data_IF_783468376072
#
_entry.id   IF_783468376072
#
_cell.length_a   1.000
_cell.length_b   1.000
_cell.length_c   1.000
_cell.angle_alpha   90.00
_cell.angle_beta   90.00
_cell.angle_gamma   90.00
#
_symmetry.space_group_name_H-M   'P 1'
#
loop_
_entity.id
_entity.type
_entity.pdbx_description
1 polymer ?
#
# COMPACT_ATOMS: atom_id res chain seq x y z
N UNK A 1 -43.89 11.43 3.14
CA UNK A 1 -45.50 10.65 3.66
C UNK A 1 -44.82 9.45 4.36
N UNK A 2 -43.77 7.97 3.79
CA UNK A 2 -43.51 6.99 4.15
C UNK A 2 -42.60 7.27 5.55
N UNK A 3 -41.67 7.71 5.46
CA UNK A 3 -40.66 8.44 6.58
C UNK A 3 -41.53 8.73 7.39
N UNK A 4 -42.86 9.73 7.69
CA UNK A 4 -43.56 10.09 8.90
C UNK A 4 -44.56 8.58 9.46
N UNK A 5 -45.22 7.79 8.45
CA UNK A 5 -45.36 6.21 8.85
C UNK A 5 -44.86 6.11 9.62
N UNK A 6 -43.09 5.42 9.70
CA UNK A 6 -41.94 5.08 9.62
C UNK A 6 -42.50 5.28 11.64
N UNK A 7 -41.92 6.64 11.79
CA UNK A 7 -41.78 7.25 12.88
C UNK A 7 -43.17 7.36 13.62
N UNK A 8 -43.91 7.16 13.19
CA UNK A 8 -45.73 6.45 14.03
C UNK A 8 -45.46 5.00 14.13
N UNK A 9 -45.27 4.35 13.65
CA UNK A 9 -44.62 2.81 14.14
C UNK A 9 -44.09 2.23 15.05
N UNK A 10 -42.57 3.50 14.92
CA UNK A 10 -41.51 3.43 16.24
C UNK A 10 -42.21 4.02 17.18
N UNK A 11 -43.02 5.12 17.02
CA UNK A 11 -43.85 5.37 18.41
C UNK A 11 -44.94 4.26 19.07
N UNK A 12 -45.42 3.38 18.52
CA UNK A 12 -46.05 2.62 18.60
C UNK A 12 -45.18 1.35 19.22
N UNK A 13 -44.11 1.43 19.65
CA UNK A 13 -42.67 0.69 20.19
C UNK A 13 -42.84 -0.35 18.84
N UNK A 14 -43.10 -0.20 17.52
CA UNK A 14 -42.47 -1.74 16.84
C UNK A 14 -41.50 -1.52 16.40
N UNK A 15 -40.71 -2.36 16.16
CA UNK A 15 -39.54 -3.29 15.89
C UNK A 15 -39.45 -2.49 14.01
N UNK A 16 -38.64 -2.21 13.22
CA UNK A 16 -38.94 -1.83 11.79
C UNK A 16 -37.52 -2.26 11.15
N UNK A 17 -37.40 -3.56 10.50
CA UNK A 17 -36.46 -3.85 9.72
C UNK A 17 -36.30 -3.42 7.93
N UNK A 18 -35.57 -2.29 7.30
CA UNK A 18 -35.62 -1.75 5.90
C UNK A 18 -34.74 -2.13 5.43
N UNK A 19 -34.86 -3.10 3.78
CA UNK A 19 -33.75 -2.68 3.19
C UNK A 19 -34.05 -1.77 1.80
N UNK A 20 -33.05 -0.65 2.03
CA UNK A 20 -33.25 0.16 1.16
C UNK A 20 -31.34 0.32 0.52
N UNK A 21 -31.77 0.76 -0.75
CA UNK A 21 -30.46 1.14 -1.54
C UNK A 21 -30.39 2.99 -1.85
N UNK A 22 -31.58 3.44 -0.86
CA UNK A 22 -31.78 5.48 -0.75
C UNK A 22 -30.97 5.68 0.67
N UNK A 23 -29.51 6.11 0.32
CA UNK A 23 -28.74 6.12 1.32
C UNK A 23 -29.11 7.55 2.29
N UNK A 24 -29.67 8.44 1.90
CA UNK A 24 -30.50 9.63 2.32
C UNK A 24 -31.30 9.54 3.22
N UNK A 25 -32.49 8.05 2.91
CA UNK A 25 -33.87 8.03 3.07
C UNK A 25 -33.10 6.93 4.31
N UNK A 26 -32.29 6.33 4.29
CA UNK A 26 -31.69 5.27 5.55
C UNK A 26 -30.84 6.06 6.84
N UNK A 27 -30.73 7.33 6.37
CA UNK A 27 -29.95 8.72 7.21
C UNK A 27 -30.56 9.01 8.10
N UNK A 28 -31.87 9.70 7.31
CA UNK A 28 -32.79 10.48 8.18
C UNK A 28 -33.66 9.43 9.34
N UNK A 29 -33.67 8.02 8.75
CA UNK A 29 -34.88 7.35 9.36
C UNK A 29 -34.16 6.62 10.39
N UNK A 30 -33.22 5.52 9.99
CA UNK A 30 -32.75 4.76 10.86
C UNK A 30 -32.38 5.06 12.54
N UNK A 31 -32.53 4.19 13.37
CA UNK A 31 -31.82 4.36 14.10
C UNK A 31 -30.57 3.80 14.27
N UNK A 32 -30.13 2.42 13.50
CA UNK A 32 -29.09 1.72 13.28
C UNK A 32 -28.87 1.64 11.74
N UNK A 33 -27.68 1.59 11.03
CA UNK A 33 -27.88 1.62 9.10
C UNK A 33 -26.68 -0.16 9.95
N UNK A 34 -27.20 -1.04 8.86
CA UNK A 34 -26.26 -1.99 8.80
C UNK A 34 -26.13 -2.60 6.82
N UNK A 35 -24.85 -2.85 7.11
CA UNK A 35 -24.42 -3.19 5.31
C UNK A 35 -24.42 -4.41 5.47
N UNK A 36 -25.28 -5.37 4.74
CA UNK A 36 -25.42 -6.76 4.31
C UNK A 36 -24.64 -6.58 2.74
N UNK A 37 -23.96 -7.90 2.97
CA UNK A 37 -23.07 -8.03 1.88
C UNK A 37 -22.67 -9.61 1.89
N UNK A 38 -22.88 -9.86 0.76
CA UNK A 38 -22.60 -11.54 0.41
C UNK A 38 -23.20 -12.57 1.40
N UNK A 39 -24.67 -11.95 1.64
CA UNK A 39 -25.41 -12.86 3.49
C UNK A 39 -25.52 -12.40 4.46
N UNK A 40 -24.17 -11.61 4.48
CA UNK A 40 -23.42 -11.23 6.36
C UNK A 40 -23.69 -9.64 6.48
N UNK A 41 -23.61 -9.29 7.42
CA UNK A 41 -23.86 -7.97 8.09
C UNK A 41 -22.36 -7.70 8.44
N UNK A 42 -21.70 -7.11 7.89
CA UNK A 42 -20.31 -6.38 7.68
C UNK A 42 -20.16 -5.56 8.56
N UNK A 43 -20.83 -4.34 8.66
CA UNK A 43 -21.00 -3.53 9.30
C UNK A 43 -22.45 -2.87 9.65
N UNK A 44 -22.30 -2.41 11.18
CA UNK A 44 -23.60 -2.40 12.39
C UNK A 44 -23.58 -1.41 12.85
N UNK A 45 -23.86 0.37 12.69
CA UNK A 45 -23.56 1.49 13.07
C UNK A 45 -24.62 2.46 13.61
N UNK A 46 -24.76 3.37 14.01
CA UNK A 46 -25.48 4.48 13.93
C UNK A 46 -25.38 5.36 12.80
N UNK A 47 -25.94 5.96 12.53
CA UNK A 47 -26.70 6.75 10.87
C UNK A 47 -25.01 7.91 10.80
N UNK A 48 -25.11 8.10 12.22
CA UNK A 48 -24.09 9.35 12.21
C UNK A 48 -22.64 8.90 12.20
N UNK A 49 -22.21 7.79 12.52
CA UNK A 49 -20.68 6.78 12.46
C UNK A 49 -20.79 6.36 11.17
N UNK A 50 -21.77 5.62 10.22
CA UNK A 50 -21.93 4.64 9.15
C UNK A 50 -22.16 5.90 8.01
N UNK A 51 -22.54 7.33 7.97
CA UNK A 51 -22.39 8.04 6.84
C UNK A 51 -21.14 8.88 6.46
N UNK A 52 -20.49 9.05 7.63
CA UNK A 52 -19.60 10.06 8.29
C UNK A 52 -18.24 9.60 7.55
N UNK A 53 -17.70 8.82 7.97
CA UNK A 53 -16.27 7.98 7.53
C UNK A 53 -16.09 7.23 6.42
N UNK A 54 -17.82 6.59 6.00
CA UNK A 54 -17.60 6.00 4.33
C UNK A 54 -17.21 6.54 3.13
N UNK A 55 -16.80 6.04 2.27
CA UNK A 55 -16.51 6.64 1.46
C UNK A 55 -16.70 5.95 -0.13
N UNK A 56 -17.71 5.14 0.49
CA UNK A 56 -18.50 3.79 -0.34
C UNK A 56 -19.90 4.12 0.23
N UNK A 57 -20.29 4.60 1.40
CA UNK A 57 -21.50 4.36 1.46
C UNK A 57 -22.21 6.25 1.93
N UNK A 58 -21.80 7.13 1.25
CA UNK A 58 -22.12 8.23 1.18
C UNK A 58 -23.22 8.87 0.83
N UNK A 59 -24.08 9.39 1.57
CA UNK A 59 -25.18 10.06 1.41
C UNK A 59 -25.20 11.12 0.16
N UNK A 60 -25.70 11.63 -0.97
CA UNK A 60 -25.32 13.10 -1.30
C UNK A 60 -25.23 14.09 -0.70
N UNK A 61 -26.13 14.16 0.57
CA UNK A 61 -25.82 15.35 1.04
C UNK A 61 -24.27 15.33 1.75
N UNK A 62 -23.71 14.07 1.72
CA UNK A 62 -22.17 13.91 2.75
C UNK A 62 -21.48 14.38 1.40
N UNK A 63 -21.60 13.82 0.27
CA UNK A 63 -20.61 14.45 -1.02
C UNK A 63 -20.49 15.71 -0.85
N UNK A 64 -21.63 16.31 -1.18
CA UNK A 64 -21.93 18.12 -1.28
C UNK A 64 -21.00 18.26 -0.09
N UNK A 65 -21.05 18.29 1.30
CA UNK A 65 -20.69 18.85 2.69
C UNK A 65 -19.31 18.27 2.64
N UNK A 66 -18.88 17.50 2.14
CA UNK A 66 -17.05 16.73 2.04
C UNK A 66 -16.26 17.64 2.25
N UNK A 67 -16.53 18.96 1.18
CA UNK A 67 -15.31 20.17 1.33
C UNK A 67 -15.73 21.29 1.67
N UNK A 68 -17.13 21.19 2.58
CA UNK A 68 -17.81 22.60 3.12
C UNK A 68 -17.39 22.08 4.75
N UNK A 69 -18.27 21.52 4.84
CA UNK A 69 -18.51 20.92 6.64
C UNK A 69 -18.31 19.52 6.58
N UNK A 70 -18.08 19.75 8.38
CA UNK A 70 -17.41 18.37 8.98
C UNK A 70 -18.74 17.54 9.50
N UNK A 71 -18.68 16.15 9.03
CA UNK A 71 -19.66 15.31 9.83
C UNK A 71 -21.44 15.53 9.63
N UNK A 72 -21.64 16.06 8.19
CA UNK A 72 -22.83 16.21 7.69
C UNK A 72 -22.95 15.22 6.56
N UNK A 73 -23.97 14.76 7.02
CA UNK A 73 -24.81 13.14 6.39
C UNK A 73 -26.06 13.59 5.98
N UNK A 74 -26.71 14.21 6.05
CA UNK A 74 -28.31 14.73 6.14
C UNK A 74 -28.51 15.95 5.38
N UNK A 75 -29.53 15.94 4.46
CA UNK A 75 -30.21 17.36 3.85
C UNK A 75 -30.30 18.24 4.37
N UNK A 76 -30.89 18.04 5.68
CA UNK A 76 -31.61 19.18 7.49
C UNK A 76 -29.95 19.55 7.44
N UNK A 77 -29.02 18.37 8.04
CA UNK A 77 -27.63 18.84 8.50
C UNK A 77 -26.79 19.72 7.67
N UNK A 78 -27.05 19.46 6.41
CA UNK A 78 -26.07 20.45 5.04
C UNK A 78 -26.92 22.10 5.26
N UNK A 79 -28.53 21.68 5.28
CA UNK A 79 -29.13 23.56 5.15
C UNK A 79 -28.55 23.83 6.55
N UNK A 80 -28.91 23.25 7.74
CA UNK A 80 -28.24 24.34 8.90
C UNK A 80 -27.11 24.30 9.08
N UNK A 81 -26.55 23.65 8.38
CA UNK A 81 -24.21 23.93 8.32
C UNK A 81 -24.48 25.36 7.04
N UNK A 82 -24.86 25.23 6.14
CA UNK A 82 -24.91 26.72 5.74
C UNK A 82 -25.65 27.92 6.25
N UNK A 83 -26.04 27.59 7.34
CA UNK A 83 -27.47 29.20 7.72
C UNK A 83 -28.33 29.13 7.59
N UNK A 84 -29.25 28.14 7.22
CA UNK A 84 -30.51 28.06 6.57
C UNK A 84 -31.73 27.10 7.86
N UNK A 85 -32.85 26.86 7.11
CA UNK A 85 -33.79 26.34 7.89
C UNK A 85 -34.12 25.52 7.71
N UNK A 86 -33.79 24.37 8.08
CA UNK A 86 -34.92 23.05 7.50
C UNK A 86 -36.65 22.92 7.71
N UNK A 87 -37.38 23.69 6.95
CA UNK A 87 -38.89 23.38 6.64
C UNK A 87 -39.05 21.86 5.93
N UNK A 88 -40.22 21.12 6.61
CA UNK A 88 -40.17 20.15 5.89
C UNK A 88 -40.31 19.44 4.76
N UNK A 89 -39.97 18.47 4.05
CA UNK A 89 -39.23 17.74 3.14
C UNK A 89 -40.22 18.27 2.17
N UNK A 90 -41.24 18.00 2.33
CA UNK A 90 -42.75 17.88 1.33
C UNK A 90 -42.54 19.23 0.80
N UNK A 91 -42.34 20.12 0.70
CA UNK A 91 -42.93 21.89 0.33
C UNK A 91 -41.83 22.24 -0.38
N UNK A 92 -40.26 21.60 -0.16
CA UNK A 92 -38.66 22.19 -1.10
C UNK A 92 -39.11 22.06 -2.65
N UNK A 93 -39.96 20.70 -3.13
CA UNK A 93 -39.82 20.74 -4.67
C UNK A 93 -40.49 21.89 -5.41
N UNK A 94 -41.44 22.49 -4.70
CA UNK A 94 -42.00 23.60 -5.24
C UNK A 94 -41.64 24.86 -5.38
N UNK A 95 -40.40 24.98 -4.71
CA UNK A 95 -39.44 26.62 -4.17
C UNK A 95 -38.04 26.56 -4.75
N UNK A 96 -38.06 25.71 -5.24
CA UNK A 96 -36.55 25.94 -6.33
C UNK A 96 -36.74 26.65 -7.59
N UNK A 97 -38.07 27.24 -7.91
CA UNK A 97 -38.04 27.77 -9.43
C UNK A 97 -38.71 29.28 -8.98
N UNK A 98 -38.46 29.99 -7.57
CA UNK A 98 -38.95 31.33 -7.06
C UNK A 98 -38.19 31.75 -6.10
N UNK A 99 -36.86 31.55 -6.39
CA UNK A 99 -35.41 32.00 -5.23
C UNK A 99 -35.05 33.47 -6.00
N UNK A 100 -35.67 34.26 -6.32
CA UNK A 100 -34.60 35.39 -6.64
C UNK A 100 -34.10 36.52 -5.02
N UNK A 101 -33.32 35.70 -4.69
CA UNK A 101 -33.00 35.43 -3.23
C UNK A 101 -31.52 36.81 -3.39
N UNK A 102 -32.01 37.94 -2.64
CA UNK A 102 -30.72 38.62 -2.53
C UNK A 102 -29.46 37.59 -2.15
N UNK A 103 -28.66 38.20 -2.23
CA UNK A 103 -27.10 37.55 -2.16
C UNK A 103 -26.82 37.17 -1.15
N UNK A 104 -26.64 36.00 -0.41
CA UNK A 104 -26.05 36.24 0.82
C UNK A 104 -24.42 36.51 0.45
N UNK A 105 -23.99 37.37 1.36
CA UNK A 105 -22.68 37.88 1.16
C UNK A 105 -21.71 36.56 1.95
N UNK A 106 -21.88 35.77 1.65
CA UNK A 106 -21.14 34.69 1.93
C UNK A 106 -20.47 34.16 0.51
N UNK A 107 -19.17 34.08 0.72
CA UNK A 107 -18.54 33.65 -0.43
C UNK A 107 -18.63 32.47 -0.74
N UNK A 108 -19.18 31.61 -2.02
CA UNK A 108 -19.18 30.43 -2.54
C UNK A 108 -17.85 30.24 -2.46
N UNK A 109 -17.68 28.85 -1.72
CA UNK A 109 -16.20 28.52 -1.60
C UNK A 109 -15.56 27.91 -3.13
N UNK A 110 -15.21 28.66 -3.19
CA UNK A 110 -14.40 28.93 -4.46
C UNK A 110 -13.53 27.29 -4.95
N UNK A 111 -14.52 26.51 -5.75
CA UNK A 111 -14.31 25.07 -5.88
C UNK A 111 -12.45 25.39 -5.86
N UNK A 112 -12.05 24.61 -4.68
CA UNK A 112 -10.36 24.54 -4.88
C UNK A 112 -9.46 24.62 -6.42
N UNK A 113 -9.33 25.82 -6.91
CA UNK A 113 -8.79 25.59 -8.27
C UNK A 113 -7.33 24.85 -8.27
N UNK A 114 -7.68 23.60 -8.83
CA UNK A 114 -6.81 22.63 -8.71
C UNK A 114 -5.12 23.76 -9.23
N UNK A 115 -4.38 23.91 -7.71
CA UNK A 115 -3.22 24.87 -7.45
C UNK A 115 -2.47 24.37 -9.00
N UNK A 116 -2.08 25.03 -9.82
CA UNK A 116 -1.48 24.81 -11.18
C UNK A 116 0.26 24.34 -10.27
N UNK A 117 0.86 23.55 -11.05
CA UNK A 117 1.92 22.67 -10.48
C UNK A 117 2.92 24.09 -10.12
N UNK A 118 3.89 24.38 -9.33
CA UNK A 118 4.98 25.64 -9.52
C UNK A 118 5.39 25.05 -10.91
N UNK A 119 5.61 26.06 -11.37
CA UNK A 119 6.99 26.01 -13.00
C UNK A 119 7.80 25.24 -12.80
N UNK A 120 8.45 25.35 -11.46
CA UNK A 120 9.94 24.51 -11.21
C UNK A 120 9.77 23.08 -11.21
N UNK A 121 8.33 22.89 -10.71
CA UNK A 121 8.00 21.47 -11.10
C UNK A 121 7.62 20.45 -12.30
N UNK A 122 7.44 21.65 -13.09
CA UNK A 122 6.90 21.58 -14.25
C UNK A 122 7.80 21.20 -15.02
N UNK A 123 9.02 21.79 -15.24
CA UNK A 123 10.49 21.81 -15.72
C UNK A 123 10.83 20.43 -15.30
N UNK A 124 11.22 20.13 -13.84
CA UNK A 124 11.74 19.01 -13.64
C UNK A 124 10.90 17.56 -14.19
N UNK A 125 9.79 17.38 -14.05
CA UNK A 125 8.86 16.49 -14.51
C UNK A 125 9.11 16.27 -16.09
N UNK A 126 9.10 17.31 -16.87
CA UNK A 126 9.27 17.48 -18.69
C UNK A 126 11.05 17.01 -19.18
N UNK A 127 11.87 17.68 -18.02
CA UNK A 127 13.02 17.24 -18.24
C UNK A 127 13.44 15.64 -17.21
N UNK A 128 13.03 15.53 -16.42
CA UNK A 128 13.02 14.11 -16.23
C UNK A 128 12.76 13.31 -17.12
N UNK A 129 11.48 12.93 -17.35
CA UNK A 129 10.50 12.12 -18.54
C UNK A 129 11.55 12.30 -19.90
N UNK A 130 12.03 13.38 -20.09
CA UNK A 130 12.71 13.57 -21.46
C UNK A 130 13.77 12.75 -21.69
N UNK A 131 14.73 12.74 -20.48
CA UNK A 131 16.06 12.58 -20.19
C UNK A 131 16.09 10.79 -20.07
N UNK A 132 15.32 10.51 -19.38
CA UNK A 132 14.55 9.45 -18.90
C UNK A 132 14.08 8.21 -19.88
N UNK A 133 13.43 8.90 -20.90
CA UNK A 133 13.29 8.16 -22.26
C UNK A 133 14.35 7.90 -22.95
N UNK A 134 15.01 9.03 -23.23
CA UNK A 134 16.40 9.14 -23.86
C UNK A 134 16.64 8.01 -23.37
N UNK A 135 17.61 7.87 -21.79
CA UNK A 135 18.09 6.97 -21.63
C UNK A 135 17.88 5.52 -22.00
N UNK A 136 16.41 5.52 -21.78
CA UNK A 136 15.64 4.04 -22.27
C UNK A 136 16.05 3.82 -23.34
N UNK A 137 15.88 4.79 -24.71
CA UNK A 137 15.79 4.56 -26.67
C UNK A 137 17.73 4.50 -26.29
N UNK A 138 18.16 4.81 -25.88
CA UNK A 138 20.20 4.48 -25.78
C UNK A 138 20.26 3.14 -25.44
N UNK A 139 19.35 2.63 -24.25
CA UNK A 139 19.28 1.41 -23.81
C UNK A 139 19.32 0.10 -24.71
N UNK A 140 18.14 0.44 -25.71
CA UNK A 140 17.41 -0.36 -26.92
C UNK A 140 17.99 -0.75 -28.18
N UNK A 141 19.64 -0.07 -28.15
CA UNK A 141 20.62 -0.26 -29.05
C UNK A 141 19.16 0.01 -30.73
N UNK A 142 18.60 0.89 -30.73
CA UNK A 142 17.68 1.59 -31.84
C UNK A 142 18.34 2.82 -31.94
N UNK A 143 18.96 3.43 -31.32
CA UNK A 143 19.65 4.67 -31.24
C UNK A 143 21.32 4.47 -31.46
N UNK A 144 21.96 5.31 -32.78
CA UNK A 144 23.37 4.98 -33.16
C UNK A 144 24.35 5.28 -31.87
N UNK A 145 23.61 5.78 -30.31
CA UNK A 145 24.17 6.65 -29.30
C UNK A 145 24.71 5.15 -28.28
N UNK A 146 25.98 4.92 -28.16
CA UNK A 146 26.16 4.02 -27.39
C UNK A 146 26.32 4.72 -26.08
N UNK A 147 26.16 4.61 -25.10
CA UNK A 147 25.95 4.96 -23.90
C UNK A 147 27.75 4.37 -23.57
N UNK A 148 28.97 5.32 -22.68
CA UNK A 148 30.06 4.91 -22.80
C UNK A 148 30.07 4.10 -21.50
N UNK A 149 30.41 2.66 -21.61
CA UNK A 149 30.69 1.28 -21.01
C UNK A 149 31.86 1.97 -19.88
N UNK A 150 32.21 2.93 -19.67
CA UNK A 150 33.60 2.59 -18.62
C UNK A 150 33.50 4.46 -18.91
N UNK A 151 33.44 5.18 -17.58
CA UNK A 151 33.90 4.05 -16.30
C UNK A 151 32.07 3.76 -15.99
N UNK A 152 32.32 1.93 -15.61
CA UNK A 152 30.70 2.01 -15.47
C UNK A 152 29.64 2.89 -14.80
N UNK A 153 30.21 3.80 -13.50
CA UNK A 153 29.22 4.59 -12.88
C UNK A 153 28.67 5.68 -13.42
N UNK A 154 28.92 6.05 -14.79
CA UNK A 154 28.68 7.00 -15.22
C UNK A 154 27.30 6.52 -15.98
N UNK A 155 27.04 5.52 -16.75
CA UNK A 155 26.26 5.17 -17.04
C UNK A 155 24.60 5.00 -15.82
N UNK A 156 25.14 4.82 -14.86
CA UNK A 156 23.99 4.74 -13.60
C UNK A 156 23.47 6.20 -13.38
N UNK A 157 25.08 7.11 -13.37
CA UNK A 157 24.64 8.44 -13.14
C UNK A 157 23.82 8.83 -13.75
N UNK A 158 23.82 8.91 -15.20
CA UNK A 158 23.29 9.37 -15.87
C UNK A 158 21.76 8.87 -16.20
N UNK A 159 21.79 7.60 -15.36
CA UNK A 159 19.98 6.85 -15.12
C UNK A 159 19.73 7.60 -14.14
N UNK A 160 20.09 7.94 -12.90
CA UNK A 160 19.74 8.10 -11.66
C UNK A 160 19.47 10.26 -11.80
N UNK A 161 20.20 10.80 -12.62
CA UNK A 161 20.18 11.89 -12.49
C UNK A 161 18.27 12.30 -13.47
N UNK A 162 17.82 11.61 -14.34
CA UNK A 162 16.51 11.51 -14.50
C UNK A 162 15.83 11.36 -13.95
N UNK A 163 15.86 10.21 -13.13
CA UNK A 163 14.66 9.85 -12.00
C UNK A 163 15.02 10.76 -10.99
N UNK A 164 15.87 11.75 -10.15
CA UNK A 164 15.65 12.31 -9.12
C UNK A 164 15.13 13.37 -9.68
N UNK A 165 14.86 13.79 -10.81
CA UNK A 165 14.39 15.25 -11.15
C UNK A 165 12.90 14.68 -11.71
N UNK A 166 12.52 13.67 -11.85
CA UNK A 166 11.29 12.78 -11.98
C UNK A 166 10.16 13.15 -10.49
N UNK A 167 11.59 12.46 -9.25
CA UNK A 167 11.16 12.41 -7.96
C UNK A 167 10.61 13.44 -7.46
N UNK A 168 11.41 15.13 -8.14
CA UNK A 168 11.02 16.05 -7.44
C UNK A 168 9.84 16.90 -8.15
N UNK A 169 9.88 16.37 -9.53
CA UNK A 169 8.60 16.40 -10.27
C UNK A 169 7.04 16.11 -10.12
N UNK A 170 7.15 14.90 -9.35
CA UNK A 170 6.02 13.95 -9.00
C UNK A 170 5.67 14.21 -7.50
N UNK A 171 6.69 14.61 -6.58
CA UNK A 171 6.57 14.75 -4.89
C UNK A 171 5.01 15.07 -4.49
N UNK A 172 4.18 14.47 -3.88
CA UNK A 172 2.96 15.27 -3.33
C UNK A 172 2.82 16.05 -1.82
N UNK A 173 1.88 16.96 -2.15
CA UNK A 173 1.78 16.96 -0.63
C UNK A 173 1.35 16.47 0.27
N UNK A 174 2.09 16.24 1.51
CA UNK A 174 1.86 15.75 2.62
C UNK A 174 0.30 15.21 2.76
N UNK A 175 -0.55 14.03 2.21
CA UNK A 175 -1.55 13.85 2.33
C UNK A 175 -2.81 12.37 2.17
N UNK A 176 -1.96 11.68 2.98
CA UNK A 176 -2.13 10.24 2.89
C UNK A 176 -3.50 9.91 3.80
N UNK A 177 -3.88 9.32 3.42
CA UNK A 177 -5.28 8.58 4.45
C UNK A 177 -5.08 7.97 5.52
N UNK A 178 -5.70 8.54 6.81
CA UNK A 178 -4.76 8.06 7.92
C UNK A 178 -5.30 6.59 7.93
N UNK A 179 -4.51 5.68 8.86
CA UNK A 179 -4.78 4.56 9.19
C UNK A 179 -5.78 3.64 9.80
N UNK A 180 -6.36 2.74 9.52
CA UNK A 180 -7.50 2.01 10.76
C UNK A 180 -6.98 2.06 12.07
N UNK A 181 -7.37 2.53 12.67
CA UNK A 181 -6.66 2.63 14.22
C UNK A 181 -7.45 0.52 14.84
N UNK A 182 -6.94 -0.44 14.64
CA UNK A 182 -6.73 -1.71 15.54
C UNK A 182 -5.36 -1.84 16.63
N UNK A 183 -5.90 -1.27 17.92
CA UNK A 183 -4.92 -2.37 18.57
C UNK A 183 -4.78 -3.67 18.66
N UNK A 184 -3.41 -4.10 18.42
CA UNK A 184 -3.48 -6.13 17.89
C UNK A 184 -3.13 -6.22 19.28
N UNK A 185 -4.06 -7.61 19.83
CA UNK A 185 -3.44 -8.25 21.08
C UNK A 185 -2.90 -9.24 20.77
N UNK A 186 -1.25 -9.60 21.03
CA UNK A 186 -0.76 -11.06 20.85
C UNK A 186 -1.59 -12.15 20.76
N UNK A 187 -1.18 -13.00 19.58
CA UNK A 187 -2.50 -13.99 19.51
C UNK A 187 -1.54 -15.27 20.11
N UNK A 188 -2.20 -16.38 20.85
CA UNK A 188 -1.66 -17.83 20.70
C UNK A 188 -0.35 -18.29 19.07
N UNK A 189 -0.93 -17.37 18.15
CA UNK A 189 -0.46 -17.69 16.70
C UNK A 189 1.06 -17.21 16.40
N UNK A 190 1.21 -15.99 17.36
CA UNK A 190 2.52 -15.17 17.45
C UNK A 190 3.00 -16.13 18.10
N UNK A 191 3.17 -16.52 19.62
CA UNK A 191 3.85 -17.55 19.91
C UNK A 191 4.28 -18.40 19.29
N UNK A 192 3.97 -19.43 18.44
CA UNK A 192 4.26 -20.38 17.80
C UNK A 192 5.51 -19.98 16.99
N UNK A 193 4.70 -18.89 16.23
CA UNK A 193 6.22 -18.57 15.02
C UNK A 193 7.38 -18.08 16.23
N UNK A 194 7.10 -17.24 16.91
CA UNK A 194 8.72 -17.13 17.68
C UNK A 194 9.05 -18.71 18.59
N UNK A 195 7.98 -19.56 18.67
CA UNK A 195 8.68 -20.74 18.88
C UNK A 195 9.49 -21.21 18.39
N UNK A 196 8.55 -21.28 17.25
CA UNK A 196 10.03 -21.78 15.47
C UNK A 196 11.11 -20.89 15.53
N UNK A 197 10.91 -20.01 15.37
CA UNK A 197 12.17 -19.24 15.32
C UNK A 197 12.92 -19.06 16.85
N UNK A 198 12.75 -19.32 18.13
CA UNK A 198 13.45 -19.07 18.84
C UNK A 198 14.41 -20.48 19.28
N UNK A 199 13.76 -21.93 18.81
CA UNK A 199 14.47 -22.95 18.73
C UNK A 199 14.64 -23.70 17.60
N UNK A 200 13.67 -23.82 16.56
CA UNK A 200 14.38 -24.26 14.95
C UNK A 200 15.53 -23.50 14.61
N UNK A 201 15.67 -22.15 14.58
CA UNK A 201 16.82 -21.38 13.96
C UNK A 201 18.27 -22.01 14.51
N UNK A 202 18.00 -21.77 15.69
CA UNK A 202 19.29 -22.58 16.80
C UNK A 202 19.36 -23.98 16.50
N UNK A 203 18.64 -24.75 16.58
CA UNK A 203 19.01 -26.17 16.00
C UNK A 203 19.44 -26.44 14.88
N UNK A 204 19.04 -25.93 14.00
CA UNK A 204 19.69 -25.69 12.50
C UNK A 204 21.13 -25.43 12.23
N UNK A 205 21.33 -24.30 12.99
CA UNK A 205 22.60 -23.99 13.19
C UNK A 205 23.71 -24.71 13.57
N UNK A 206 23.34 -25.29 14.99
CA UNK A 206 24.08 -26.25 15.44
C UNK A 206 24.67 -27.33 14.43
N UNK A 207 22.66 -28.29 14.11
CA UNK A 207 23.10 -29.01 13.23
C UNK A 207 23.58 -29.29 12.08
N UNK A 208 23.85 -27.89 11.19
CA UNK A 208 24.32 -27.52 10.48
C UNK A 208 25.80 -27.67 10.86
N UNK A 209 26.28 -27.31 11.49
CA UNK A 209 28.03 -26.34 11.74
C UNK A 209 28.01 -28.07 12.77
N UNK A 210 27.76 -28.85 12.66
CA UNK A 210 27.83 -30.26 13.69
C UNK A 210 28.35 -31.08 12.37
N UNK A 211 27.09 -31.40 11.72
CA UNK A 211 27.26 -32.02 10.72
C UNK A 211 27.44 -32.28 9.17
N UNK A 212 27.48 -30.99 8.96
CA UNK A 212 28.09 -30.15 7.49
C UNK A 212 29.00 -30.22 7.48
N UNK A 213 29.74 -31.61 6.53
CA UNK A 213 32.00 -31.24 6.30
C UNK A 213 31.97 -29.91 6.15
N UNK A 214 33.31 -29.14 6.55
CA UNK A 214 33.92 -28.29 5.88
C UNK A 214 34.39 -28.16 4.72
N UNK A 215 33.46 -27.72 3.98
CA UNK A 215 33.35 -27.26 2.79
C UNK A 215 32.51 -25.93 2.18
N UNK A 216 33.26 -25.79 0.79
CA UNK A 216 32.87 -24.32 0.40
C UNK A 216 31.56 -23.66 0.54
N UNK A 217 30.17 -24.79 0.79
CA UNK A 217 29.40 -24.23 0.44
C UNK A 217 28.23 -24.58 1.73
N UNK A 218 29.05 -24.75 3.25
CA UNK A 218 28.49 -24.97 4.47
C UNK A 218 27.31 -23.97 4.81
N UNK A 219 27.94 -22.77 4.67
CA UNK A 219 26.99 -21.32 5.21
C UNK A 219 26.08 -21.28 4.35
N UNK A 220 26.36 -21.10 2.79
CA UNK A 220 25.12 -21.26 1.95
C UNK A 220 23.94 -21.73 2.62
N UNK A 221 24.38 -23.39 2.77
CA UNK A 221 23.36 -24.56 2.74
C UNK A 221 22.38 -24.30 4.27
N UNK A 222 23.23 -23.56 5.25
CA UNK A 222 22.79 -23.53 6.72
C UNK A 222 21.44 -22.20 6.91
N UNK A 223 22.29 -21.11 6.12
CA UNK A 223 21.68 -20.17 5.75
C UNK A 223 19.98 -20.00 4.97
N UNK A 224 20.35 -20.99 3.97
CA UNK A 224 18.89 -22.02 2.87
C UNK A 224 18.09 -22.64 4.56
N UNK A 225 18.63 -23.24 5.10
CA UNK A 225 17.76 -23.96 5.60
C UNK A 225 16.61 -22.44 7.10
N UNK A 226 18.05 -21.86 7.22
CA UNK A 226 17.07 -20.91 8.23
C UNK A 226 16.23 -19.81 7.67
N UNK A 227 16.53 -19.23 6.21
CA UNK A 227 15.53 -18.64 5.26
C UNK A 227 14.36 -19.47 5.11
N UNK A 228 14.09 -20.70 4.72
CA UNK A 228 13.16 -21.33 4.90
C UNK A 228 12.42 -21.51 5.97
N UNK A 229 13.11 -22.02 6.90
CA UNK A 229 12.19 -21.52 8.41
C UNK A 229 11.50 -20.31 8.96
N UNK A 230 11.86 -19.05 8.14
CA UNK A 230 11.70 -18.14 8.71
C UNK A 230 10.72 -18.01 7.72
N UNK A 231 10.55 -18.16 6.17
CA UNK A 231 9.22 -17.99 5.53
C UNK A 231 8.50 -19.24 6.26
N UNK A 232 8.49 -20.33 6.44
CA UNK A 232 7.53 -21.21 7.01
C UNK A 232 6.84 -20.59 7.98
N UNK A 233 7.41 -20.06 8.94
CA UNK A 233 7.27 -19.64 10.22
C UNK A 233 5.91 -18.15 10.26
N UNK A 234 6.19 -17.52 8.88
CA UNK A 234 5.44 -16.53 8.48
C UNK A 234 4.31 -17.12 7.77
N UNK A 235 4.31 -17.98 6.76
CA UNK A 235 3.18 -19.11 6.21
C UNK A 235 2.59 -19.44 7.64
N UNK A 236 2.82 -20.18 8.67
CA UNK A 236 2.18 -21.21 9.04
C UNK A 236 1.50 -19.72 10.16
N UNK A 237 2.14 -18.79 10.92
CA UNK A 237 1.44 -18.20 11.21
C UNK A 237 -0.16 -17.56 10.96
N UNK A 238 0.25 -17.08 9.56
CA UNK A 238 -0.94 -16.53 8.59
C UNK A 238 -2.14 -17.75 8.64
N UNK A 239 -1.80 -19.06 8.28
CA UNK A 239 -2.80 -20.24 8.29
C UNK A 239 -3.72 -20.16 9.50
N UNK A 240 -2.66 -20.03 10.87
CA UNK A 240 -3.39 -20.66 11.99
C UNK A 240 -4.57 -19.19 12.36
N UNK A 241 -4.58 -18.15 12.12
CA UNK A 241 -5.13 -17.18 11.90
C UNK A 241 -6.79 -17.24 11.12
N UNK A 242 -6.55 -18.36 10.53
CA UNK A 242 -7.76 -18.94 9.43
C UNK A 242 -7.95 -17.59 8.70
N UNK A 243 -7.54 -17.35 7.61
CA UNK A 243 -7.70 -15.88 6.81
C UNK A 243 -9.05 -16.41 6.04
N UNK A 244 -9.84 -15.38 5.88
CA UNK A 244 -11.11 -15.53 5.07
C UNK A 244 -10.54 -15.53 3.45
N UNK A 245 -11.63 -15.85 3.02
CA UNK A 245 -11.35 -16.30 1.25
C UNK A 245 -11.37 -14.82 0.45
N UNK A 246 -11.81 -13.72 1.52
CA UNK A 246 -11.52 -12.39 0.81
C UNK A 246 -9.98 -12.25 0.89
N UNK A 247 -9.78 -12.68 2.47
CA UNK A 247 -8.29 -12.20 3.17
C UNK A 247 -7.06 -12.61 1.57
N UNK A 248 -7.24 -13.83 1.23
CA UNK A 248 -6.69 -14.47 0.19
C UNK A 248 -7.10 -14.27 -0.66
N UNK A 249 -7.40 -13.69 -1.40
CA UNK A 249 -8.22 -13.23 -2.90
C UNK A 249 -7.04 -11.66 -2.90
N UNK A 250 -7.43 -11.05 -1.93
CA UNK A 250 -6.45 -9.51 -1.69
C UNK A 250 -5.27 -9.81 -1.64
N UNK A 251 -4.50 -10.47 -1.00
CA UNK A 251 -3.23 -10.77 -1.04
C UNK A 251 -2.77 -11.91 -2.10
N UNK A 252 -3.57 -12.10 -2.95
CA UNK A 252 -3.50 -13.05 -4.62
C UNK A 252 -3.50 -11.66 -5.26
N UNK A 253 -4.62 -11.15 -5.52
CA UNK A 253 -4.24 -10.20 -6.33
C UNK A 253 -3.10 -9.09 -6.28
N UNK A 254 -2.96 -8.42 -5.16
CA UNK A 254 -1.51 -7.72 -4.87
C UNK A 254 -0.11 -8.67 -5.12
N UNK A 255 0.10 -9.64 -5.36
CA UNK A 255 0.59 -10.34 -5.71
C UNK A 255 1.14 -10.49 -6.88
N UNK A 256 -0.27 -11.06 -7.85
CA UNK A 256 -0.08 -10.84 -9.12
C UNK A 256 -0.29 -9.42 -9.54
N UNK A 257 -0.41 -8.00 -8.99
CA UNK A 257 -0.22 -6.80 -9.70
C UNK A 257 1.61 -6.91 -9.69
N UNK A 258 1.95 -6.89 -7.95
CA UNK A 258 3.61 -6.99 -8.06
C UNK A 258 4.18 -7.78 -9.22
N UNK A 259 4.12 -8.65 -9.33
CA UNK A 259 4.60 -9.72 -10.65
C UNK A 259 4.29 -9.39 -12.08
N UNK A 260 2.79 -8.61 -12.46
CA UNK A 260 2.66 -8.21 -13.21
C UNK A 260 2.95 -6.54 -14.11
N UNK A 261 4.05 -6.00 -12.62
CA UNK A 261 4.69 -4.50 -12.64
C UNK A 261 6.18 -5.93 -12.80
N UNK A 262 6.82 -6.63 -12.32
CA UNK A 262 7.52 -6.90 -13.12
C UNK A 262 7.99 -7.72 -13.82
N UNK A 263 7.18 -7.67 -14.78
CA UNK A 263 7.17 -8.46 -15.87
C UNK A 263 7.07 -7.18 -17.13
N UNK A 264 6.11 -6.23 -16.70
CA UNK A 264 6.38 -5.21 -17.89
C UNK A 264 6.97 -3.91 -17.84
N UNK A 265 8.43 -4.16 -17.09
CA UNK A 265 9.35 -3.49 -16.64
C UNK A 265 10.32 -4.80 -16.76
N UNK A 266 10.47 -5.55 -17.48
CA UNK A 266 11.31 -6.65 -17.89
C UNK A 266 12.39 -5.80 -18.13
N UNK A 267 12.57 -5.07 -19.01
CA UNK A 267 13.83 -4.65 -20.09
C UNK A 267 14.65 -3.83 -19.27
N UNK A 268 14.19 -3.09 -17.96
CA UNK A 268 14.88 -2.32 -17.45
C UNK A 268 15.74 -2.67 -16.14
N UNK A 269 17.31 -2.69 -15.80
CA UNK A 269 17.21 -3.30 -14.75
C UNK A 269 17.18 -2.60 -13.91
N UNK A 270 16.32 -3.71 -13.18
CA UNK A 270 16.13 -2.77 -11.04
C UNK A 270 15.39 -1.85 -11.20
N UNK A 271 14.57 -0.99 -12.53
CA UNK A 271 13.40 -0.11 -11.95
C UNK A 271 11.91 -0.89 -12.34
N UNK A 272 11.71 -1.23 -11.58
CA UNK A 272 10.22 -2.04 -11.24
C UNK A 272 9.25 -1.81 -10.06
N UNK A 273 8.17 -1.95 -10.37
CA UNK A 273 7.06 -1.51 -9.22
C UNK A 273 6.86 -1.94 -7.90
N UNK A 274 7.61 -3.26 -7.97
CA UNK A 274 7.12 -4.63 -7.06
C UNK A 274 7.53 -3.76 -5.68
N UNK A 275 8.26 -3.78 -5.27
CA UNK A 275 8.60 -3.16 -4.00
C UNK A 275 8.06 -2.02 -3.34
N UNK A 276 7.50 -1.34 -4.29
CA UNK A 276 6.72 -0.22 -3.49
C UNK A 276 4.97 -0.58 -3.40
N UNK A 277 4.39 -1.92 -4.27
CA UNK A 277 3.26 -2.14 -3.85
C UNK A 277 3.33 -3.06 -2.99
N UNK A 278 4.45 -3.86 -2.62
CA UNK A 278 4.78 -4.97 -1.60
C UNK A 278 5.18 -4.09 0.14
N UNK A 279 5.61 -2.64 -0.27
CA UNK A 279 5.55 -1.53 0.85
C UNK A 279 4.12 -1.22 1.06
N UNK A 280 3.64 -0.58 0.07
CA UNK A 280 1.98 0.12 0.04
C UNK A 280 1.22 -1.35 1.10
N UNK A 281 1.32 -2.08 0.41
CA UNK A 281 0.64 -3.70 0.87
C UNK A 281 0.39 -4.03 2.51
N UNK A 282 1.83 -4.14 2.56
CA UNK A 282 2.23 -3.77 4.62
C UNK A 282 1.37 -2.80 4.94
N UNK A 283 1.87 -1.77 4.38
CA UNK A 283 1.31 -0.09 5.20
C UNK A 283 -0.06 -0.38 5.03
N UNK A 284 -1.00 -0.77 4.00
CA UNK A 284 -2.53 -0.85 4.24
C UNK A 284 -3.09 -1.93 5.08
N UNK A 285 -2.74 -3.04 4.77
CA UNK A 285 -3.06 -4.35 5.15
C UNK A 285 -2.85 -4.82 6.10
N UNK A 286 -1.54 -3.97 7.00
CA UNK A 286 -0.61 -4.67 8.23
C UNK A 286 0.57 -5.28 7.31
N UNK A 287 1.73 -5.69 8.71
CA UNK A 287 3.15 -6.35 8.21
C UNK A 287 3.06 -7.44 7.80
N UNK A 288 2.06 -8.29 8.53
CA UNK A 288 1.81 -10.12 8.11
C UNK A 288 1.47 -10.03 6.14
N UNK A 289 0.42 -8.83 5.99
CA UNK A 289 0.05 -9.17 4.65
C UNK A 289 1.20 -8.58 4.04
N UNK A 290 1.60 -7.79 4.30
CA UNK A 290 2.63 -7.04 3.28
C UNK A 290 4.27 -8.02 3.25
N UNK A 291 4.54 -9.06 4.20
CA UNK A 291 5.36 -10.35 4.26
C UNK A 291 5.01 -11.07 3.02
N UNK A 292 3.25 -11.39 3.15
CA UNK A 292 2.87 -12.32 2.27
C UNK A 292 3.21 -12.07 1.05
N UNK A 293 3.17 -11.20 0.93
CA UNK A 293 3.05 -10.23 -0.87
C UNK A 293 4.20 -10.40 -1.24
N UNK A 294 5.01 -9.65 -0.49
CA UNK A 294 6.25 -9.66 -1.08
C UNK A 294 7.37 -11.14 -1.40
N UNK A 295 6.68 -12.07 -0.35
CA UNK A 295 7.22 -13.62 -0.39
C UNK A 295 6.82 -14.50 -1.74
N UNK A 296 5.36 -14.32 -1.57
CA UNK A 296 4.54 -14.77 -2.88
C UNK A 296 5.18 -13.90 -4.44
N UNK A 297 4.61 -12.98 -4.60
CA UNK A 297 5.90 -12.12 -5.86
C UNK A 297 6.68 -12.38 -6.22
N UNK A 298 7.78 -12.89 -5.16
CA UNK A 298 9.16 -13.18 -5.90
C UNK A 298 8.86 -14.77 -6.33
N UNK A 299 8.41 -15.53 -5.45
CA UNK A 299 8.43 -17.32 -5.52
C UNK A 299 7.73 -17.12 -7.15
N UNK A 300 6.38 -16.29 -7.34
CA UNK A 300 5.90 -16.20 -8.64
C UNK A 300 6.42 -16.37 -9.92
N UNK A 301 7.09 -14.81 -9.90
CA UNK A 301 7.78 -13.97 -10.26
C UNK A 301 8.72 -15.48 -11.16
N UNK A 302 9.40 -15.51 -10.07
CA UNK A 302 11.01 -16.38 -10.47
C UNK A 302 10.12 -17.60 -11.33
N UNK A 303 8.98 -17.83 -11.26
CA UNK A 303 8.65 -18.77 -12.26
C UNK A 303 8.84 -18.35 -13.48
N UNK A 304 8.85 -17.04 -13.98
CA UNK A 304 8.96 -16.64 -15.09
C UNK A 304 10.28 -16.14 -15.38
N UNK A 305 10.86 -15.77 -14.59
CA UNK A 305 12.22 -15.16 -14.70
C UNK A 305 13.23 -16.30 -14.66
N UNK A 306 13.08 -17.51 -14.02
CA UNK A 306 13.81 -18.64 -13.55
C UNK A 306 14.30 -18.86 -12.16
N UNK A 307 14.05 -19.97 -11.57
CA UNK A 307 14.48 -20.18 -9.74
C UNK A 307 15.63 -20.37 -10.54
N UNK A 308 15.99 -20.18 -8.53
CA UNK A 308 17.49 -20.35 -8.48
C UNK A 308 17.89 -20.28 -6.72
N UNK A 309 18.91 -20.33 -6.79
CA UNK A 309 19.50 -20.42 -4.52
C UNK A 309 18.93 -19.36 -4.45
N UNK A 310 18.92 -18.20 -5.03
CA UNK A 310 18.79 -16.60 -4.57
C UNK A 310 16.74 -16.30 -4.75
N UNK A 311 15.93 -17.49 -4.88
CA UNK A 311 14.68 -17.56 -4.71
C UNK A 311 14.12 -16.85 -2.85
N UNK A 312 14.86 -18.08 -2.24
CA UNK A 312 14.51 -17.60 -1.15
C UNK A 312 14.85 -16.80 -0.50
N UNK A 313 15.98 -16.09 -0.75
CA UNK A 313 16.81 -14.94 -0.32
C UNK A 313 15.73 -13.61 -0.64
N UNK A 314 15.47 -13.56 -2.38
CA UNK A 314 14.25 -12.30 -2.75
C UNK A 314 12.91 -12.47 -1.79
N UNK A 315 12.54 -13.54 -1.23
CA UNK A 315 11.23 -14.08 -0.39
C UNK A 315 11.67 -13.20 0.62
N UNK A 316 12.06 -13.50 1.22
CA UNK A 316 12.64 -12.83 2.80
C UNK A 316 12.79 -11.89 2.79
N UNK A 317 13.71 -11.19 1.91
CA UNK A 317 14.06 -9.64 1.82
C UNK A 317 12.75 -8.79 1.48
N UNK A 318 11.97 -9.09 -0.12
CA UNK A 318 10.91 -8.34 -0.09
C UNK A 318 9.71 -8.70 0.98
N UNK A 319 9.92 -9.42 1.22
CA UNK A 319 8.74 -9.80 2.58
C UNK A 319 9.20 -9.18 3.66
N UNK A 320 10.19 -9.08 4.23
CA UNK A 320 10.69 -7.83 5.32
C UNK A 320 10.57 -6.27 5.02
N UNK A 321 10.17 -6.27 3.60
CA UNK A 321 10.06 -4.71 3.24
C UNK A 321 8.57 -4.29 3.62
N UNK A 322 7.75 -5.52 3.13
CA UNK A 322 6.69 -5.23 3.41
C UNK A 322 6.41 -5.17 5.00
N UNK A 323 6.80 -6.33 5.73
CA UNK A 323 6.47 -6.76 7.01
C UNK A 323 6.89 -5.10 7.86
N UNK A 324 7.96 -4.18 7.94
CA UNK A 324 8.43 -3.48 8.68
C UNK A 324 7.56 -2.09 7.94
N UNK A 325 7.33 -2.06 6.99
CA UNK A 325 6.27 -0.78 6.30
C UNK A 325 5.17 -1.25 7.18
N UNK A 326 4.33 -2.50 7.27
CA UNK A 326 3.50 -2.64 8.11
C UNK A 326 3.82 -2.08 9.18
N UNK A 327 4.44 -2.51 10.25
CA UNK A 327 5.03 -1.68 11.52
C UNK A 327 4.92 -0.71 11.68
N UNK A 328 6.07 -0.20 11.27
CA UNK A 328 5.84 1.46 10.69
C UNK A 328 4.87 2.33 10.51
N UNK A 329 4.50 2.00 9.90
CA UNK A 329 2.74 3.21 9.39
C UNK A 329 1.48 2.22 9.63
N UNK A 330 1.56 1.49 10.63
CA UNK A 330 0.60 1.32 11.41
C UNK A 330 -0.36 2.32 12.41
N UNK A 331 0.35 3.59 12.56
CA UNK A 331 -0.40 4.54 13.12
C UNK A 331 -0.30 5.80 12.35
N UNK A 332 0.72 5.80 12.40
CA UNK A 332 0.66 7.31 11.16
C UNK A 332 1.70 7.38 10.34
N UNK A 333 1.39 8.21 8.95
CA UNK A 333 0.92 7.78 7.34
C UNK A 333 1.56 9.29 6.98
N UNK A 334 2.86 9.16 6.06
CA UNK A 334 3.16 10.63 5.65
C UNK A 334 4.24 10.16 4.09
N UNK A 335 3.49 10.74 3.33
CA UNK A 335 3.75 10.27 1.92
C UNK A 335 5.59 10.54 2.20
N UNK A 336 6.23 11.34 2.64
CA UNK A 336 7.35 11.69 2.49
C UNK A 336 8.74 10.63 3.76
N UNK A 337 7.48 10.27 4.35
CA UNK A 337 8.15 9.08 5.84
C UNK A 337 8.14 8.18 4.59
N UNK A 338 7.45 7.69 3.84
CA UNK A 338 6.84 6.14 2.77
C UNK A 338 8.26 6.48 1.93
N UNK A 339 8.33 7.42 1.51
CA UNK A 339 9.46 7.65 0.64
C UNK A 339 10.52 7.74 1.09
N UNK A 340 11.23 8.08 2.17
CA UNK A 340 12.52 7.62 3.00
C UNK A 340 12.68 6.13 3.25
N UNK A 341 11.48 5.60 3.95
CA UNK A 341 11.64 4.72 4.65
C UNK A 341 11.50 3.71 3.17
N UNK A 342 11.05 3.78 2.03
CA UNK A 342 11.15 3.00 0.66
C UNK A 342 12.80 3.12 0.30
N UNK A 343 13.54 4.16 0.02
CA UNK A 343 14.62 4.02 -0.20
C UNK A 343 15.66 3.40 1.04
N UNK A 344 15.85 4.10 2.12
CA UNK A 344 16.68 2.39 3.31
C UNK A 344 16.35 1.58 3.09
N UNK A 345 15.15 1.27 2.83
CA UNK A 345 14.94 -0.33 3.14
C UNK A 345 14.97 -0.81 1.63
N UNK A 346 15.17 -0.58 0.98
CA UNK A 346 15.50 -1.23 -0.44
C UNK A 346 17.09 -0.93 -0.35
N UNK A 347 17.52 -0.40 -0.09
CA UNK A 347 19.46 -0.14 0.25
C UNK A 347 20.02 -0.93 1.04
N UNK A 348 19.17 -1.23 2.59
CA UNK A 348 20.05 -1.73 3.47
C UNK A 348 19.20 -3.01 3.76
N UNK A 349 18.14 -3.30 3.91
CA UNK A 349 17.63 -4.44 3.39
C UNK A 349 17.28 -4.96 2.06
N UNK A 350 16.92 -4.61 1.38
CA UNK A 350 16.68 -5.94 0.39
C UNK A 350 18.14 -6.12 -0.38
N UNK A 351 18.92 -4.36 -0.85
CA UNK A 351 20.52 -4.64 -0.96
C UNK A 351 21.00 -5.45 -0.51
N UNK A 352 21.45 -5.33 1.21
CA UNK A 352 21.85 -5.68 2.02
C UNK A 352 22.28 -7.13 2.02
N UNK A 353 20.67 -7.36 2.15
CA UNK A 353 20.57 -9.34 2.27
C UNK A 353 21.03 -9.88 0.41
N UNK A 354 20.64 -9.33 -0.74
CA UNK A 354 20.99 -9.95 -1.58
C UNK A 354 22.36 -9.67 -1.71
N UNK A 355 23.12 -8.71 -1.75
CA UNK A 355 24.68 -8.84 -1.23
C UNK A 355 25.16 -9.72 -0.74
N UNK A 356 24.77 -10.07 0.36
CA UNK A 356 24.85 -11.12 1.24
C UNK A 356 24.91 -12.70 0.43
N UNK A 357 23.38 -12.84 0.01
CA UNK A 357 23.43 -13.91 -0.53
C UNK A 357 23.94 -13.81 -1.85
N UNK A 358 24.76 -13.25 -2.95
CA UNK A 358 25.40 -13.28 -3.70
C UNK A 358 26.96 -13.69 -3.22
N UNK A 359 27.54 -13.25 -2.01
CA UNK A 359 28.49 -13.72 -1.48
C UNK A 359 28.98 -15.20 -0.90
N UNK A 360 27.65 -15.19 -0.21
CA UNK A 360 27.66 -16.80 -0.12
C UNK A 360 27.60 -17.72 -1.04
N UNK A 361 26.99 -17.42 -2.19
CA UNK A 361 26.56 -18.07 -3.48
C UNK A 361 27.64 -18.56 -4.47
N UNK A 362 28.42 -16.93 -4.85
CA UNK A 362 29.23 -17.30 -5.47
C UNK A 362 31.03 -16.86 -4.86
N UNK A 363 31.19 -16.74 -3.71
CA UNK A 363 32.45 -17.07 -3.72
C UNK A 363 32.63 -18.12 -2.37
N UNK A 364 34.17 -18.87 -2.32
CA UNK A 364 34.33 -19.86 -0.92
C UNK A 364 35.20 -19.01 -0.17
N UNK A 365 36.04 -17.66 0.00
CA UNK A 365 36.36 -16.57 0.93
C UNK A 365 35.47 -15.41 1.31
N UNK A 366 35.04 -16.14 2.14
CA UNK A 366 34.11 -15.33 3.05
C UNK A 366 35.19 -14.36 4.05
N UNK A 367 35.37 -13.06 3.43
CA UNK A 367 36.43 -12.23 4.50
C UNK A 367 35.84 -10.90 4.39
N UNK A 368 35.87 -9.75 4.80
CA UNK A 368 35.96 -8.80 4.94
C UNK A 368 35.52 -7.41 3.98
N UNK A 369 36.92 -8.01 3.15
CA UNK A 369 37.19 -7.69 1.36
C UNK A 369 36.31 -8.10 0.62
N UNK A 370 36.17 -9.14 0.50
CA UNK A 370 35.29 -9.86 -0.42
C UNK A 370 33.66 -8.99 -0.16
N UNK A 371 33.28 -9.38 0.97
CA UNK A 371 32.23 -8.84 1.14
C UNK A 371 32.04 -7.30 0.98
N UNK A 372 32.97 -6.72 1.32
CA UNK A 372 32.54 -5.08 0.90
C UNK A 372 33.01 -5.14 -0.64
N UNK A 373 33.70 -5.77 -1.27
CA UNK A 373 33.18 -5.39 -2.57
C UNK A 373 32.46 -5.84 -3.51
N UNK A 374 31.92 -6.84 -2.93
CA UNK A 374 29.97 -7.23 -3.18
C UNK A 374 29.34 -6.76 -2.73
N UNK A 375 29.34 -5.08 -2.25
CA UNK A 375 28.36 -4.51 -1.75
C UNK A 375 28.72 -3.32 -2.48
N UNK A 376 29.38 -2.90 -2.67
CA UNK A 376 30.43 -1.90 -3.34
C UNK A 376 29.33 -1.89 -5.21
N UNK A 377 29.90 -2.96 -5.35
CA UNK A 377 29.66 -3.51 -6.79
C UNK A 377 27.97 -3.87 -6.52
N UNK A 378 27.21 -3.77 -5.94
CA UNK A 378 25.73 -3.85 -5.66
C UNK A 378 25.30 -2.48 -5.61
N UNK A 379 25.52 -1.51 -5.08
CA UNK A 379 25.44 0.06 -5.03
C UNK A 379 24.69 0.67 -6.37
N UNK A 380 25.36 0.60 -6.68
CA UNK A 380 24.41 1.06 -8.35
C UNK A 380 23.36 0.29 -8.87
N UNK A 381 23.24 -1.01 -8.71
CA UNK A 381 21.36 -1.73 -9.10
C UNK A 381 20.62 -1.35 -7.74
N UNK A 382 21.33 -1.50 -6.51
CA UNK A 382 20.63 -1.06 -5.35
C UNK A 382 19.75 0.18 -5.43
N UNK A 383 20.31 1.38 -5.96
CA UNK A 383 20.03 2.58 -6.19
C UNK A 383 19.31 2.93 -6.81
N UNK A 384 19.36 2.55 -8.19
CA UNK A 384 18.30 2.04 -8.94
C UNK A 384 16.87 1.48 -8.45
N UNK A 385 17.18 0.60 -8.03
CA UNK A 385 15.80 -0.33 -7.38
C UNK A 385 15.06 0.76 -5.98
N UNK A 386 16.00 1.39 -5.33
CA UNK A 386 15.44 2.27 -4.21
C UNK A 386 14.67 3.70 -4.56
N UNK A 387 15.26 4.08 -5.65
CA UNK A 387 15.09 5.26 -6.34
C UNK A 387 13.81 4.87 -7.41
N UNK A 388 13.84 3.77 -8.32
CA UNK A 388 12.19 3.26 -9.06
C UNK A 388 11.11 3.27 -8.00
N UNK A 389 11.18 2.45 -6.51
CA UNK A 389 10.70 2.45 -5.80
C UNK A 389 9.91 3.84 -5.28
N UNK A 390 10.86 4.55 -4.77
CA UNK A 390 10.06 5.81 -4.54
C UNK A 390 9.64 6.58 -5.43
N UNK A 391 9.32 6.56 -7.16
CA UNK A 391 8.88 6.53 -8.25
C UNK A 391 7.73 6.44 -8.38
N UNK A 392 7.69 4.79 -7.67
CA UNK A 392 6.38 4.04 -8.14
C UNK A 392 5.55 4.79 -6.36
N UNK A 393 5.61 4.89 -5.77
CA UNK A 393 5.28 4.97 -4.40
C UNK A 393 4.73 6.71 -4.60
N UNK A 394 5.15 7.37 -5.07
CA UNK A 394 4.57 8.63 -5.52
C UNK A 394 4.09 8.90 -6.84
N UNK A 395 3.76 7.79 -7.71
CA UNK A 395 2.60 7.90 -8.83
C UNK A 395 1.93 7.30 -8.61
N UNK A 396 1.75 5.93 -7.75
CA UNK A 396 0.06 5.01 -7.34
C UNK A 396 0.28 4.80 -6.12
N UNK A 397 1.10 5.18 -5.15
CA UNK A 397 0.77 4.93 -3.79
C UNK A 397 -0.32 5.22 -2.80
N UNK A 398 -0.93 6.52 -3.19
CA UNK A 398 -1.49 7.08 -2.78
C UNK A 398 -3.27 6.26 -3.50
N UNK A 399 -3.14 5.99 -4.48
CA UNK A 399 -4.25 5.50 -5.11
C UNK A 399 -4.29 4.32 -4.90
N UNK A 400 -3.26 3.44 -4.15
CA UNK A 400 -3.54 2.36 -4.25
C UNK A 400 -3.81 1.69 -2.46
N UNK A 401 -2.77 2.56 -1.69
CA UNK A 401 -3.38 2.77 -0.68
C UNK A 401 -4.70 3.12 -0.26
N UNK A 402 -5.48 4.00 -0.81
CA UNK A 402 -6.75 4.32 -1.02
C UNK A 402 -7.48 3.14 -0.88
N UNK A 403 -7.30 2.54 -2.59
CA UNK A 403 -7.83 1.50 -2.28
C UNK A 403 -7.90 0.18 -1.76
N UNK A 404 -6.81 -0.01 -0.82
CA UNK A 404 -6.50 -0.73 -0.25
C UNK A 404 -6.99 -0.96 1.46
N UNK A 405 -6.78 0.24 1.99
CA UNK A 405 -7.51 0.72 3.05
C UNK A 405 -9.33 0.94 2.87
N UNK A 406 -10.33 0.92 1.72
CA UNK A 406 -11.09 0.37 1.37
C UNK A 406 -11.50 -0.59 1.44
N UNK A 407 -10.70 -1.27 0.98
CA UNK A 407 -11.39 -3.14 0.64
C UNK A 407 -11.54 -3.84 2.37
N UNK A 408 -10.28 -3.35 3.37
CA UNK A 408 -9.75 -3.64 4.49
C UNK A 408 -10.62 -3.04 5.14
N UNK A 409 -11.56 -1.87 4.97
CA UNK A 409 -12.67 -1.55 6.22
C UNK A 409 -13.87 -1.97 5.49
N UNK A 410 -14.42 -2.11 4.41
CA UNK A 410 -15.51 -2.56 3.12
C UNK A 410 -15.80 -4.30 3.96
N UNK A 411 -14.14 -5.11 3.98
CA UNK A 411 -14.70 -6.79 3.93
C UNK A 411 -14.19 -7.03 5.78
N UNK A 412 -13.68 -6.14 6.33
CA UNK A 412 -13.39 -6.55 7.77
C UNK A 412 -11.94 -7.73 7.54
N UNK A 413 -11.08 -6.82 6.53
CA UNK A 413 -10.00 -7.59 5.88
C UNK A 413 -8.91 -7.65 7.04
N UNK A 414 -8.38 -8.86 7.57
CA UNK A 414 -6.83 -8.76 8.02
C UNK A 414 -7.46 -8.26 10.06
N UNK A 415 -8.17 -8.65 10.55
CA UNK A 415 -8.72 -8.11 11.79
C UNK A 415 -8.11 -8.97 13.02
#
# INVERSE_FOLDING_TARGET
MFSALLKQLKADGKTIVIVSHDMDFCAETADICALLFDGEISVSLPPSQFFADSSFFTTDSAKIAKNVCDNVYTVAGLIASLGGRAENYGDLSGRFHGIKGDKPDTAVPQRKKRKKLPIFRKVMLSLGSVGFAFMLLAGTGIFPFEIPSEPFWLQYALLCVPMIMLIIGVAPKNTMAKPPVTAKKVTPSDIVAWVITAVFIPFTVILGTLFIPNGTRKHLLIILAVLVECLAAFFISFEKKKPSAKDIAVLAVLSAAAVAGRELFFMFPQFKPVAAIVIISGTALGAQAGFLVGAVSMLVSNMLFGQGMWTPWQMFAMGLLGFFAGIIFSKKRSTLALCIYSLLSVLVIYGGIMNISSVLTYTTDINLQTITAYIISGIPFDLIHAVSTVIFILIIGEALLKKCCRLRIKFGLFQ
#
